data_IF_026404219305
#
_entry.id   IF_026404219305
#
_cell.length_a   1.000
_cell.length_b   1.000
_cell.length_c   1.000
_cell.angle_alpha   90.00
_cell.angle_beta   90.00
_cell.angle_gamma   90.00
#
_symmetry.space_group_name_H-M   'P 1'
#
loop_
_entity.id
_entity.type
_entity.pdbx_description
1 polymer ?
#
# COMPACT_ATOMS: atom_id res chain seq x y z
N UNK A 1 45.97 -67.49 67.26
CA UNK A 1 46.46 -66.42 66.41
C UNK A 1 45.90 -66.62 65.01
N UNK A 2 45.82 -65.52 64.01
CA UNK A 2 45.35 -64.58 64.14
C UNK A 2 44.59 -64.24 62.76
N UNK A 3 43.42 -63.75 63.67
CA UNK A 3 43.04 -61.51 62.74
C UNK A 3 43.88 -61.16 61.99
N UNK A 4 43.20 -60.94 60.73
CA UNK A 4 43.24 -59.76 59.89
C UNK A 4 43.09 -60.16 58.59
N UNK A 5 42.28 -59.43 57.68
CA UNK A 5 41.52 -57.80 57.90
C UNK A 5 41.32 -57.71 56.22
N UNK A 6 40.05 -57.73 55.84
CA UNK A 6 39.97 -56.53 54.81
C UNK A 6 38.33 -56.37 54.74
N UNK A 7 37.92 -54.74 55.04
CA UNK A 7 37.37 -53.65 54.55
C UNK A 7 37.43 -53.41 53.47
N UNK A 8 36.19 -53.08 52.77
CA UNK A 8 36.37 -52.32 51.60
C UNK A 8 35.58 -53.11 49.87
N UNK A 9 34.77 -53.08 49.30
CA UNK A 9 34.08 -51.86 49.07
C UNK A 9 32.90 -52.26 48.43
N UNK A 10 31.81 -51.65 48.89
CA UNK A 10 30.45 -51.85 48.17
C UNK A 10 30.09 -50.26 47.55
N UNK A 11 30.88 -49.59 47.22
CA UNK A 11 30.06 -48.41 46.48
C UNK A 11 30.78 -48.11 44.91
N UNK A 12 29.84 -48.90 43.98
CA UNK A 12 30.18 -48.18 42.90
C UNK A 12 28.87 -49.17 41.76
N UNK A 13 28.26 -49.56 41.96
CA UNK A 13 27.03 -49.98 40.98
C UNK A 13 25.89 -48.76 40.89
N UNK A 14 25.68 -47.81 41.82
CA UNK A 14 24.60 -46.81 41.19
C UNK A 14 24.91 -45.44 40.52
N UNK A 15 26.19 -45.35 39.98
CA UNK A 15 26.68 -43.97 39.49
C UNK A 15 25.87 -44.56 37.47
N UNK A 16 26.05 -46.02 37.31
CA UNK A 16 25.77 -46.06 35.80
C UNK A 16 24.65 -45.87 35.40
N UNK A 17 23.82 -46.29 36.06
CA UNK A 17 22.43 -46.32 35.78
C UNK A 17 21.51 -44.93 35.88
N UNK A 18 22.28 -43.85 36.52
CA UNK A 18 22.08 -42.74 36.58
C UNK A 18 22.56 -41.74 35.73
N UNK A 19 23.65 -42.12 34.98
CA UNK A 19 24.22 -41.45 33.77
C UNK A 19 23.91 -42.10 32.52
N UNK A 20 22.96 -43.53 32.19
CA UNK A 20 22.56 -43.62 31.07
C UNK A 20 21.13 -43.31 31.31
N UNK A 21 20.60 -43.15 32.29
CA UNK A 21 19.09 -42.81 32.01
C UNK A 21 19.46 -40.94 31.72
N UNK A 22 20.48 -39.82 32.58
CA UNK A 22 20.51 -39.07 32.41
C UNK A 22 21.37 -38.34 30.44
N UNK A 23 21.48 -39.41 30.38
CA UNK A 23 22.05 -39.77 28.76
C UNK A 23 20.60 -40.17 27.87
N UNK A 24 19.68 -40.76 28.17
CA UNK A 24 18.31 -41.05 27.60
C UNK A 24 17.35 -39.80 27.73
N UNK A 25 17.28 -39.23 28.89
CA UNK A 25 16.75 -37.74 28.92
C UNK A 25 17.45 -36.98 28.19
N UNK A 26 18.56 -36.72 28.35
CA UNK A 26 19.04 -35.77 27.28
C UNK A 26 18.90 -35.94 25.87
N UNK A 27 19.41 -36.63 25.11
CA UNK A 27 18.82 -37.19 23.69
C UNK A 27 17.28 -37.20 23.05
N UNK A 28 16.39 -37.50 24.45
CA UNK A 28 14.57 -37.76 24.10
C UNK A 28 14.63 -35.72 24.06
N UNK A 29 15.19 -35.29 24.93
CA UNK A 29 15.08 -33.77 24.99
C UNK A 29 15.60 -32.84 23.76
N UNK A 30 16.87 -33.36 23.53
CA UNK A 30 17.26 -32.50 21.77
C UNK A 30 16.76 -33.20 20.60
N UNK A 31 15.94 -34.32 21.00
CA UNK A 31 15.22 -34.82 19.58
C UNK A 31 13.63 -34.17 19.54
N UNK A 32 13.08 -33.84 20.68
CA UNK A 32 12.35 -32.88 20.89
C UNK A 32 12.29 -31.63 20.48
N UNK A 33 13.58 -30.76 20.74
CA UNK A 33 13.81 -29.52 20.65
C UNK A 33 13.92 -29.81 19.08
N UNK A 34 14.45 -30.56 18.31
CA UNK A 34 14.51 -30.93 17.10
C UNK A 34 13.34 -31.19 16.15
N UNK A 35 12.49 -31.70 16.50
CA UNK A 35 11.25 -32.21 15.97
C UNK A 35 10.14 -30.58 16.07
N UNK A 36 10.44 -29.43 17.47
CA UNK A 36 9.69 -28.01 17.20
C UNK A 36 10.53 -27.59 16.73
N UNK A 37 12.04 -27.25 16.57
CA UNK A 37 12.34 -26.47 15.40
C UNK A 37 12.04 -26.64 14.18
N UNK A 38 12.38 -27.98 13.19
CA UNK A 38 11.72 -28.56 12.86
C UNK A 38 10.77 -28.21 12.28
N UNK A 39 9.85 -28.08 12.95
CA UNK A 39 7.71 -28.39 12.85
C UNK A 39 7.60 -26.52 12.50
N UNK A 40 8.63 -26.07 13.31
CA UNK A 40 8.58 -24.58 13.05
C UNK A 40 9.28 -24.28 11.90
N UNK A 41 10.03 -24.74 11.58
CA UNK A 41 10.67 -24.19 9.82
C UNK A 41 10.16 -25.16 9.00
N UNK A 42 9.26 -25.90 9.34
CA UNK A 42 8.12 -26.30 8.18
C UNK A 42 7.31 -25.49 8.28
N UNK A 43 6.75 -25.21 9.03
CA UNK A 43 5.27 -24.29 9.34
C UNK A 43 5.77 -22.96 8.65
N UNK A 44 7.05 -22.39 8.90
CA UNK A 44 7.59 -21.02 8.59
C UNK A 44 7.84 -21.09 7.20
N UNK A 45 8.53 -22.11 6.74
CA UNK A 45 8.90 -22.20 5.07
C UNK A 45 7.49 -23.03 4.29
N UNK A 46 6.88 -24.06 4.82
CA UNK A 46 5.36 -24.01 3.99
C UNK A 46 4.32 -23.74 4.91
N UNK A 47 4.34 -22.10 5.17
CA UNK A 47 3.24 -21.30 4.96
C UNK A 47 3.11 -21.29 3.29
N UNK A 48 1.71 -21.16 3.10
CA UNK A 48 1.64 -21.28 1.45
C UNK A 48 1.72 -19.27 1.59
N UNK A 49 3.11 -19.22 0.52
CA UNK A 49 3.00 -17.77 -0.16
C UNK A 49 1.38 -17.97 -0.61
N UNK A 50 0.38 -17.00 0.26
CA UNK A 50 -0.57 -17.41 0.31
C UNK A 50 -1.09 -17.04 -0.74
N UNK A 51 -1.86 -18.27 -1.59
CA UNK A 51 -2.36 -17.94 -3.09
C UNK A 51 -3.92 -17.32 -2.65
N UNK A 52 -3.55 -16.24 -2.49
CA UNK A 52 -4.81 -15.39 -2.49
C UNK A 52 -5.24 -14.90 -3.32
N UNK A 53 -6.29 -14.99 -4.45
CA UNK A 53 -7.24 -14.50 -5.09
C UNK A 53 -7.39 -15.64 -6.28
N UNK A 54 -8.73 -16.35 -5.60
CA UNK A 54 -9.62 -16.69 -6.53
C UNK A 54 -11.31 -16.58 -6.27
N UNK A 55 -11.18 -15.21 -6.03
CA UNK A 55 -12.81 -15.03 -6.04
C UNK A 55 -13.15 -14.01 -6.96
N UNK A 56 -14.34 -14.01 -7.59
CA UNK A 56 -14.61 -13.30 -8.47
C UNK A 56 -15.35 -11.36 -7.55
N UNK A 57 -13.79 -11.00 -7.62
CA UNK A 57 -14.46 -9.27 -6.97
C UNK A 57 -15.59 -8.73 -7.56
N UNK A 58 -16.57 -8.54 -7.16
CA UNK A 58 -18.11 -7.74 -7.25
C UNK A 58 -17.90 -6.63 -6.75
N UNK A 59 -18.39 -4.98 -8.02
CA UNK A 59 -18.07 -4.03 -7.78
C UNK A 59 -19.60 -3.53 -7.68
N UNK A 60 -19.99 -2.88 -6.48
CA UNK A 60 -21.01 -2.01 -6.14
C UNK A 60 -21.58 -0.38 -6.31
N UNK A 61 -21.75 0.36 -7.31
CA UNK A 61 -22.20 0.89 -7.09
C UNK A 61 -22.55 2.06 -6.37
N UNK A 62 -21.47 3.04 -5.44
CA UNK A 62 -21.64 3.82 -4.44
C UNK A 62 -21.97 4.96 -4.91
N UNK A 63 -21.96 5.63 -5.98
CA UNK A 63 -22.19 6.89 -6.35
C UNK A 63 -22.03 6.87 -8.05
N UNK A 64 -23.09 7.52 -8.52
CA UNK A 64 -23.23 8.17 -10.07
C UNK A 64 -23.91 9.18 -10.48
N UNK A 65 -22.42 10.45 -10.36
CA UNK A 65 -22.49 11.64 -11.01
C UNK A 65 -22.02 11.96 -11.78
N UNK A 66 -21.96 12.94 -13.19
CA UNK A 66 -21.31 12.98 -14.54
C UNK A 66 -20.45 14.04 -13.67
N UNK A 67 -20.82 14.85 -12.60
CA UNK A 67 -20.23 16.63 -12.49
C UNK A 67 -18.60 15.41 -11.23
N UNK A 68 -18.82 14.30 -10.60
CA UNK A 68 -17.55 14.22 -9.93
C UNK A 68 -16.26 13.91 -10.73
N UNK A 69 -15.10 14.89 -10.42
CA UNK A 69 -13.71 14.35 -10.73
C UNK A 69 -13.03 13.31 -10.59
N UNK A 70 -13.15 13.05 -9.24
CA UNK A 70 -11.98 12.53 -8.61
C UNK A 70 -12.88 12.44 -7.25
N UNK A 71 -12.42 11.36 -6.58
CA UNK A 71 -12.61 10.61 -5.37
C UNK A 71 -11.26 9.86 -4.85
N UNK A 72 -11.15 9.76 -2.69
CA UNK A 72 -10.59 9.09 -2.54
C UNK A 72 -11.16 8.26 -1.35
N UNK A 73 -10.99 6.92 -0.74
CA UNK A 73 -11.94 6.80 0.14
C UNK A 73 -10.74 6.52 1.66
N UNK A 74 -11.31 6.73 2.83
CA UNK A 74 -10.71 7.13 4.32
C UNK A 74 -10.15 5.77 4.39
N UNK A 75 -9.27 5.88 4.98
CA UNK A 75 -8.49 4.04 5.28
C UNK A 75 -9.82 3.66 6.71
N UNK A 76 -10.37 4.20 7.40
CA UNK A 76 -10.87 3.52 8.15
C UNK A 76 -12.11 2.82 7.41
N UNK A 77 -12.74 3.03 5.83
CA UNK A 77 -13.49 2.57 4.90
C UNK A 77 -14.95 3.44 4.98
N UNK A 78 -15.18 4.44 6.03
CA UNK A 78 -16.27 5.07 6.41
C UNK A 78 -16.56 6.02 5.66
N UNK A 79 -15.64 6.95 4.90
CA UNK A 79 -15.54 8.08 4.13
C UNK A 79 -15.19 8.06 2.78
N UNK A 80 -16.16 9.08 2.42
CA UNK A 80 -15.47 9.08 0.89
C UNK A 80 -15.48 10.87 0.31
N UNK A 81 -14.17 11.33 -0.01
CA UNK A 81 -13.66 12.50 -0.45
C UNK A 81 -14.23 12.58 -2.08
N UNK A 82 -15.11 13.74 -2.34
CA UNK A 82 -15.18 13.84 -3.85
C UNK A 82 -14.65 15.11 -4.19
N UNK A 83 -14.22 15.81 -5.49
CA UNK A 83 -14.08 16.62 -6.10
C UNK A 83 -15.22 16.89 -7.30
N UNK A 84 -16.51 17.91 -7.32
CA UNK A 84 -17.52 18.20 -7.66
C UNK A 84 -16.99 18.96 -8.40
N UNK A 85 -17.05 19.37 -9.84
CA UNK A 85 -17.00 20.18 -10.69
C UNK A 85 -18.74 20.70 -11.57
N UNK A 86 -18.75 22.20 -11.35
CA UNK A 86 -19.82 22.18 -11.85
C UNK A 86 -19.73 24.41 -12.32
N UNK A 87 -19.77 23.72 -13.80
CA UNK A 87 -20.03 25.03 -14.25
C UNK A 87 -18.30 25.81 -14.42
N UNK A 88 -17.47 25.14 -14.39
CA UNK A 88 -15.73 24.91 -14.42
C UNK A 88 -14.84 25.13 -12.84
N UNK A 89 -16.52 25.72 -11.88
CA UNK A 89 -16.14 25.31 -10.43
C UNK A 89 -15.57 24.56 -9.98
N UNK A 90 -14.73 24.07 -9.15
CA UNK A 90 -15.02 23.01 -7.76
C UNK A 90 -15.15 22.66 -6.48
N UNK A 91 -15.49 21.94 -5.81
CA UNK A 91 -15.97 22.10 -4.71
C UNK A 91 -15.54 20.16 -4.06
N UNK A 92 -15.37 20.82 -2.84
CA UNK A 92 -14.56 19.36 -2.16
C UNK A 92 -15.84 18.66 -1.21
N UNK A 93 -16.34 17.77 -1.91
CA UNK A 93 -17.35 17.13 -0.46
C UNK A 93 -16.94 15.60 0.20
N UNK A 94 -17.67 15.65 1.43
CA UNK A 94 -17.52 14.51 2.08
C UNK A 94 -18.80 13.95 2.09
N UNK A 95 -18.72 13.13 1.46
CA UNK A 95 -19.78 12.02 1.37
C UNK A 95 -19.44 10.75 2.59
N UNK A 96 -20.61 10.01 3.62
CA UNK A 96 -20.67 8.86 4.99
C UNK A 96 -21.56 8.13 3.83
N UNK A 97 -20.66 6.85 3.80
CA UNK A 97 -20.84 5.76 3.00
C UNK A 97 -22.31 4.85 3.59
N UNK A 98 -21.99 4.75 4.90
CA UNK A 98 -23.13 4.17 5.51
C UNK A 98 -24.68 4.83 5.73
N UNK A 99 -25.11 6.28 5.81
CA UNK A 99 -25.62 7.00 5.84
C UNK A 99 -26.26 7.93 4.53
N UNK A 100 -25.16 7.86 3.61
CA UNK A 100 -25.07 8.62 1.91
C UNK A 100 -25.58 9.61 2.58
N UNK A 101 -24.90 10.29 3.45
CA UNK A 101 -24.89 11.62 3.87
C UNK A 101 -23.73 12.76 3.30
N UNK A 102 -24.07 13.95 2.79
CA UNK A 102 -23.03 14.62 2.03
C UNK A 102 -22.64 15.88 2.82
N UNK A 103 -21.88 16.19 3.15
CA UNK A 103 -21.07 18.13 3.30
C UNK A 103 -20.33 18.29 2.51
N UNK A 104 -20.11 19.44 1.98
CA UNK A 104 -19.53 19.92 1.38
C UNK A 104 -18.30 20.58 2.62
N UNK A 105 -17.21 20.36 1.89
CA UNK A 105 -16.21 20.90 3.23
C UNK A 105 -15.34 21.90 2.69
N UNK A 106 -15.45 21.73 1.20
CA UNK A 106 -14.72 23.19 0.84
C UNK A 106 -15.72 23.50 -0.21
N UNK A 107 -16.25 24.70 -0.30
CA UNK A 107 -17.33 25.13 -0.86
C UNK A 107 -16.81 25.77 -2.42
N UNK A 108 -16.42 26.55 -2.70
CA UNK A 108 -15.56 27.31 -4.03
C UNK A 108 -14.24 27.63 -3.82
N UNK A 109 -13.36 27.12 -4.95
CA UNK A 109 -12.07 27.43 -4.83
C UNK A 109 -11.58 27.93 -6.34
N UNK A 110 -10.93 28.97 -6.03
CA UNK A 110 -10.06 29.08 -7.51
C UNK A 110 -9.22 28.31 -7.87
N UNK A 111 -9.35 27.85 -8.98
CA UNK A 111 -8.34 26.83 -9.38
C UNK A 111 -8.87 25.10 -9.28
N UNK A 112 -7.86 24.30 -9.63
CA UNK A 112 -7.95 22.72 -9.94
C UNK A 112 -7.51 22.11 -9.07
N UNK A 113 -8.57 21.13 -8.07
CA UNK A 113 -7.92 20.07 -7.36
C UNK A 113 -6.79 18.87 -8.58
N UNK A 114 -5.63 19.01 -8.03
CA UNK A 114 -4.52 18.01 -8.62
C UNK A 114 -4.20 17.07 -7.65
N UNK A 115 -4.62 16.77 -6.45
CA UNK A 115 -4.47 15.25 -5.46
C UNK A 115 -5.09 15.50 -4.83
N UNK A 116 -5.87 14.40 -3.61
CA UNK A 116 -6.78 14.27 -2.75
C UNK A 116 -5.84 12.63 -2.37
N UNK A 117 -5.84 12.93 -0.63
CA UNK A 117 -5.32 12.11 0.38
C UNK A 117 -6.07 11.93 1.62
N UNK A 118 -6.31 11.06 2.26
CA UNK A 118 -6.78 11.03 3.62
C UNK A 118 -4.95 10.96 4.62
N UNK A 119 -5.17 11.64 5.95
CA UNK A 119 -4.29 10.72 7.13
C UNK A 119 -4.84 9.33 7.31
N UNK A 120 -4.01 8.39 7.33
CA UNK A 120 -3.61 6.80 7.94
C UNK A 120 -5.08 6.88 9.42
N UNK A 121 -5.09 7.90 10.00
CA UNK A 121 -6.33 7.81 11.33
C UNK A 121 -7.39 7.95 10.36
N UNK A 122 -7.63 8.68 9.43
CA UNK A 122 -8.93 8.82 8.45
C UNK A 122 -9.14 10.07 9.47
N UNK A 123 -8.83 11.15 10.32
CA UNK A 123 -9.39 12.47 11.00
C UNK A 123 -8.80 13.41 9.69
N UNK A 124 -8.33 13.55 9.05
CA UNK A 124 -7.67 14.55 8.05
C UNK A 124 -7.72 14.36 6.70
N UNK A 125 -8.14 15.52 6.21
CA UNK A 125 -8.04 15.63 4.66
C UNK A 125 -6.93 16.38 3.88
N UNK A 126 -6.33 15.84 3.08
CA UNK A 126 -5.22 16.69 2.38
C UNK A 126 -5.12 16.68 1.27
N UNK A 127 -5.06 17.79 0.26
CA UNK A 127 -5.75 18.26 -0.93
C UNK A 127 -5.12 19.23 -1.22
N UNK A 128 -4.56 18.89 -2.87
CA UNK A 128 -3.68 19.99 -4.02
C UNK A 128 -4.63 20.40 -4.69
N UNK A 129 -4.14 22.07 -4.90
CA UNK A 129 -5.13 22.72 -5.50
C UNK A 129 -3.77 23.47 -6.37
N UNK A 130 -4.00 23.46 -8.05
CA UNK A 130 -3.13 24.62 -8.74
C UNK A 130 -4.19 25.64 -8.93
N UNK A 131 -3.60 27.09 -8.72
CA UNK A 131 -4.26 27.69 -8.82
C UNK A 131 -2.92 28.96 -9.55
N UNK A 132 -3.07 29.39 -11.05
CA UNK A 132 -2.10 30.60 -11.39
C UNK A 132 -0.82 29.39 -12.06
N UNK A 133 -1.13 28.09 -12.17
CA UNK A 133 -0.03 27.04 -12.40
C UNK A 133 1.19 27.19 -11.28
N UNK A 134 0.62 27.28 -9.70
CA UNK A 134 0.80 26.89 -8.57
C UNK A 134 0.34 26.17 -7.86
N UNK A 135 0.73 24.82 -7.77
CA UNK A 135 0.37 24.34 -7.10
C UNK A 135 0.73 24.34 -5.26
N UNK A 136 -0.66 23.96 -4.51
CA UNK A 136 -0.47 24.29 -3.16
C UNK A 136 -1.14 23.04 -2.52
N UNK A 137 -0.48 22.21 -1.37
CA UNK A 137 -1.10 21.30 -0.45
C UNK A 137 -1.53 22.48 0.77
N UNK A 138 -2.83 21.72 0.93
CA UNK A 138 -3.82 21.94 2.15
C UNK A 138 -4.30 21.03 2.66
N UNK A 139 -4.39 21.28 4.22
CA UNK A 139 -5.17 19.90 5.29
C UNK A 139 -6.34 21.01 5.74
N UNK A 140 -7.12 19.73 5.82
CA UNK A 140 -8.92 20.34 6.61
C UNK A 140 -8.93 19.23 7.66
N UNK A 141 -9.57 19.53 8.60
CA UNK A 141 -10.32 17.82 9.46
C UNK A 141 -11.10 17.48 8.73
N UNK A 142 -12.00 16.41 8.72
CA UNK A 142 -12.51 15.45 8.03
C UNK A 142 -13.93 16.26 8.04
N UNK A 143 -14.31 16.81 8.68
CA UNK A 143 -15.89 16.79 8.95
C UNK A 143 -15.57 18.46 8.71
N UNK A 144 -14.72 19.06 8.10
CA UNK A 144 -14.56 20.39 8.26
C UNK A 144 -14.08 21.69 8.76
N UNK A 145 -14.01 22.56 7.92
CA UNK A 145 -13.40 23.75 8.99
C UNK A 145 -12.56 24.84 8.54
N UNK A 146 -11.59 25.28 8.77
CA UNK A 146 -10.58 25.63 8.30
C UNK A 146 -9.26 25.17 7.57
N UNK A 147 -9.09 25.35 6.14
CA UNK A 147 -8.10 25.00 5.60
C UNK A 147 -6.79 25.64 6.06
N UNK A 148 -6.18 24.84 6.33
CA UNK A 148 -4.32 25.22 6.36
C UNK A 148 -3.46 24.72 5.52
N UNK A 149 -3.20 25.57 4.87
CA UNK A 149 -1.36 25.85 3.65
C UNK A 149 -0.66 25.31 4.63
N UNK A 150 0.13 24.07 3.69
CA UNK A 150 1.38 23.20 4.56
C UNK A 150 2.45 23.46 3.25
N UNK A 151 2.29 23.29 2.32
CA UNK A 151 3.53 23.11 1.43
C UNK A 151 2.72 24.45 0.03
N UNK A 152 4.21 24.80 -0.77
CA UNK A 152 3.50 25.73 -1.79
C UNK A 152 4.45 24.66 -2.95
N UNK A 153 4.50 24.76 -4.42
CA UNK A 153 5.01 24.34 -5.52
C UNK A 153 4.66 23.11 -5.61
N UNK A 154 4.02 21.91 -5.67
CA UNK A 154 3.64 20.89 -5.11
C UNK A 154 3.38 20.18 -7.03
N UNK A 155 3.20 19.47 -7.38
CA UNK A 155 2.73 18.52 -8.85
C UNK A 155 1.89 17.39 -8.37
N UNK A 156 1.58 17.23 -7.26
CA UNK A 156 1.43 15.74 -6.80
C UNK A 156 0.60 15.70 -5.63
N UNK A 157 -0.65 14.58 -5.80
CA UNK A 157 -1.29 14.11 -4.38
C UNK A 157 0.03 14.33 -3.20
N UNK A 158 -0.17 14.43 -2.18
CA UNK A 158 0.50 14.66 -1.17
C UNK A 158 0.56 12.32 -0.30
N UNK A 159 1.74 11.91 -0.45
CA UNK A 159 1.28 10.48 0.58
C UNK A 159 2.32 10.82 1.96
N UNK A 160 1.16 10.46 2.54
CA UNK A 160 1.50 10.68 4.23
C UNK A 160 1.71 9.57 5.05
N UNK A 161 2.99 9.54 5.77
CA UNK A 161 3.30 8.45 6.65
C UNK A 161 2.40 7.82 7.67
N UNK A 162 2.27 6.46 7.69
CA UNK A 162 1.74 5.95 8.14
C UNK A 162 1.46 5.89 9.50
N UNK A 163 2.75 6.86 10.49
CA UNK A 163 2.55 7.31 11.75
C UNK A 163 2.22 8.72 12.19
N UNK A 164 1.90 9.08 10.75
CA UNK A 164 1.38 11.03 10.50
C UNK A 164 2.65 11.62 11.14
N UNK A 165 3.71 11.53 10.77
CA UNK A 165 4.99 11.55 11.40
C UNK A 165 5.38 12.84 9.47
N UNK A 166 5.29 12.46 8.35
CA UNK A 166 5.99 12.94 7.40
C UNK A 166 4.76 13.05 6.14
N UNK A 167 5.31 13.79 5.34
CA UNK A 167 4.53 13.71 4.09
C UNK A 167 5.74 13.70 3.03
N UNK A 168 5.14 13.20 1.79
CA UNK A 168 5.65 13.03 0.66
C UNK A 168 5.24 13.64 -0.26
N UNK A 169 5.86 14.16 -1.65
CA UNK A 169 5.22 14.99 -2.38
C UNK A 169 6.20 14.91 -3.48
N UNK A 170 5.70 15.04 -4.91
CA UNK A 170 6.68 15.78 -5.95
C UNK A 170 6.20 16.88 -6.87
N UNK A 171 7.83 17.12 -7.15
CA UNK A 171 7.48 18.81 -7.35
C UNK A 171 8.55 18.84 -8.22
N UNK A 172 8.18 19.91 -9.32
CA UNK A 172 9.46 20.61 -10.52
C UNK A 172 10.81 21.54 -9.51
N UNK A 173 11.96 21.10 -9.78
CA UNK A 173 12.82 22.27 -9.65
C UNK A 173 12.40 23.71 -9.92
N UNK A 174 13.29 24.37 -9.89
CA UNK A 174 12.93 25.92 -10.19
C UNK A 174 12.76 26.28 -11.59
N UNK A 175 14.34 25.13 -12.60
CA UNK A 175 14.11 25.28 -14.01
C UNK A 175 13.05 24.39 -15.41
N UNK A 176 12.19 23.43 -14.01
CA UNK A 176 10.94 22.84 -14.81
C UNK A 176 11.46 21.27 -15.65
N UNK A 177 13.07 21.64 -15.24
CA UNK A 177 13.71 20.41 -16.04
C UNK A 177 13.57 18.88 -14.85
N UNK A 178 13.56 19.28 -13.65
CA UNK A 178 13.60 17.86 -13.24
C UNK A 178 12.43 17.57 -12.24
N UNK A 179 11.87 16.71 -11.94
CA UNK A 179 10.91 16.22 -11.08
C UNK A 179 11.50 15.81 -9.61
N UNK A 180 11.32 16.47 -8.08
CA UNK A 180 11.90 16.39 -7.20
C UNK A 180 11.28 15.19 -5.90
N UNK A 181 11.54 14.40 -5.88
CA UNK A 181 10.50 13.64 -4.96
C UNK A 181 11.17 14.39 -3.27
N UNK A 182 10.18 14.89 -2.44
CA UNK A 182 10.87 15.32 -1.42
C UNK A 182 9.71 15.00 -0.24
N UNK A 183 10.72 14.64 0.97
CA UNK A 183 9.76 14.63 2.26
C UNK A 183 9.78 16.10 2.82
N UNK A 184 8.94 16.03 3.74
CA UNK A 184 8.74 17.52 4.87
C UNK A 184 8.06 16.61 5.95
N UNK A 185 8.13 17.25 7.24
CA UNK A 185 7.28 16.99 8.11
C UNK A 185 5.77 17.15 8.45
N UNK A 186 4.44 16.82 8.89
CA UNK A 186 3.74 16.95 8.56
C UNK A 186 2.77 17.86 8.39
N UNK A 187 3.68 19.36 8.98
CA UNK A 187 3.70 20.33 8.85
C UNK A 187 3.79 21.36 7.51
N UNK A 188 4.64 20.18 6.65
CA UNK A 188 5.15 20.76 5.73
C UNK A 188 6.26 21.55 5.42
N UNK A 189 7.43 21.54 6.92
CA UNK A 189 8.51 22.39 7.13
C UNK A 189 9.50 20.86 7.18
N UNK A 190 10.98 21.27 7.01
CA UNK A 190 11.84 20.80 7.23
C UNK A 190 12.35 19.83 6.02
N UNK A 191 11.58 20.19 4.84
CA UNK A 191 12.02 19.59 3.51
C UNK A 191 12.98 19.19 3.21
N UNK A 192 13.28 17.87 2.84
CA UNK A 192 14.69 17.79 2.48
C UNK A 192 13.99 16.89 0.85
N UNK A 193 15.00 16.78 -0.02
CA UNK A 193 14.94 16.39 -1.46
C UNK A 193 15.34 14.57 -1.15
N UNK A 194 14.54 13.75 -1.40
CA UNK A 194 15.38 12.75 -1.66
C UNK A 194 15.86 11.85 -2.67
N UNK A 195 15.26 11.96 -4.19
CA UNK A 195 15.72 11.95 -5.27
C UNK A 195 15.33 13.21 -6.06
N UNK A 196 16.07 13.55 -7.37
CA UNK A 196 15.36 13.61 -8.31
C UNK A 196 16.04 13.02 -9.74
N UNK A 197 15.02 13.60 -11.07
CA UNK A 197 14.54 12.89 -12.49
C UNK A 197 14.81 13.62 -13.25
N UNK A 198 15.24 13.90 -14.30
CA UNK A 198 15.01 14.64 -15.33
C UNK A 198 13.15 14.10 -15.89
N UNK A 199 12.35 15.27 -16.16
CA UNK A 199 10.80 15.50 -16.29
C UNK A 199 10.49 14.34 -17.57
N UNK A 200 10.76 14.21 -18.55
CA UNK A 200 10.81 13.66 -19.64
C UNK A 200 11.13 11.70 -19.23
N UNK A 201 11.54 11.54 -17.78
CA UNK A 201 11.43 9.96 -17.78
C UNK A 201 11.83 10.20 -15.84
N UNK A 202 10.51 10.90 -15.76
CA UNK A 202 10.22 11.28 -14.38
C UNK A 202 9.52 10.44 -13.37
N UNK A 203 9.24 10.80 -12.46
CA UNK A 203 7.93 10.20 -11.82
C UNK A 203 6.82 10.77 -11.82
N UNK A 204 5.63 9.96 -11.96
CA UNK A 204 4.10 10.00 -12.36
C UNK A 204 3.76 10.44 -10.75
N UNK A 205 2.87 11.60 -10.92
CA UNK A 205 2.72 12.52 -9.79
C UNK A 205 1.63 11.70 -8.63
N UNK A 206 0.69 11.06 -9.36
CA UNK A 206 -0.54 9.93 -9.16
C UNK A 206 0.44 9.02 -7.97
N UNK A 207 1.43 8.34 -8.76
CA UNK A 207 2.09 6.86 -8.39
C UNK A 207 2.59 6.81 -6.77
N UNK A 208 2.88 7.85 -6.05
CA UNK A 208 3.13 7.77 -4.66
C UNK A 208 2.67 7.10 -3.76
N UNK A 209 3.48 6.09 -2.84
CA UNK A 209 2.65 5.85 -1.14
C UNK A 209 3.95 5.50 -0.54
N UNK A 210 3.53 5.49 0.92
CA UNK A 210 4.35 4.75 2.02
C UNK A 210 3.85 4.00 2.02
N UNK A 211 4.65 2.46 2.33
CA UNK A 211 5.03 1.62 2.88
C UNK A 211 4.25 1.68 4.48
N UNK A 212 3.86 0.70 5.33
CA UNK A 212 3.24 0.74 6.56
C UNK A 212 4.07 0.64 7.27
N UNK A 213 5.49 -0.15 7.07
CA UNK A 213 6.94 0.73 8.32
C UNK A 213 7.14 1.90 8.21
N UNK A 214 6.83 2.99 7.18
CA UNK A 214 7.42 4.14 7.17
C UNK A 214 9.21 4.10 6.87
N UNK A 215 9.35 2.55 5.84
CA UNK A 215 10.75 2.73 5.43
C UNK A 215 11.20 3.25 4.34
N UNK A 216 9.80 2.64 3.22
CA UNK A 216 10.00 2.98 2.15
C UNK A 216 9.11 3.87 1.24
N UNK A 217 9.35 4.13 0.43
CA UNK A 217 8.33 5.03 -0.96
C UNK A 217 7.94 4.19 -1.81
N UNK A 218 6.41 3.37 -2.24
CA UNK A 218 6.37 2.83 -4.06
C UNK A 218 6.50 4.22 -4.70
N UNK A 219 7.22 4.19 -6.20
CA UNK A 219 6.45 5.08 -6.85
C UNK A 219 6.22 4.73 -8.08
N UNK A 220 5.48 4.84 -9.42
CA UNK A 220 5.65 5.01 -10.40
C UNK A 220 6.83 5.54 -11.46
N UNK A 221 7.86 5.77 -12.28
CA UNK A 221 8.61 5.91 -12.83
C UNK A 221 7.95 5.51 -14.14
N UNK A 222 8.05 6.66 -15.01
CA UNK A 222 7.49 6.84 -16.02
C UNK A 222 9.24 7.11 -17.48
N UNK A 223 8.92 6.04 -18.29
CA UNK A 223 10.57 6.37 -18.93
C UNK A 223 10.02 5.93 -20.65
N UNK A 224 10.50 7.11 -21.09
CA UNK A 224 10.37 7.36 -22.78
C UNK A 224 11.61 6.75 -23.38
N UNK A 225 11.49 5.71 -24.15
CA UNK A 225 12.19 4.88 -24.75
C UNK A 225 12.38 4.90 -26.78
N UNK A 226 12.68 5.48 -27.43
CA UNK A 226 12.02 4.94 -28.81
C UNK A 226 11.33 5.07 -29.27
N UNK A 227 10.20 6.82 -28.70
CA UNK A 227 8.73 6.91 -28.87
C UNK A 227 7.62 6.12 -28.08
N UNK A 228 8.50 4.90 -27.17
CA UNK A 228 7.71 4.18 -26.61
C UNK A 228 7.61 4.66 -25.10
N UNK A 229 6.50 4.77 -24.14
CA UNK A 229 6.48 5.53 -22.72
C UNK A 229 5.90 3.91 -21.90
N UNK A 230 6.89 3.33 -21.21
CA UNK A 230 6.98 2.21 -20.10
C UNK A 230 6.55 3.13 -18.95
N UNK A 231 6.15 2.52 -17.81
CA UNK A 231 5.67 3.05 -16.69
C UNK A 231 6.51 1.41 -15.79
N UNK A 232 7.09 1.71 -14.57
CA UNK A 232 7.76 0.82 -13.52
C UNK A 232 7.69 0.96 -12.64
N UNK A 233 7.34 0.32 -11.68
CA UNK A 233 6.69 0.59 -9.69
C UNK A 233 8.63 0.56 -9.37
N UNK A 234 8.96 1.44 -8.60
CA UNK A 234 10.20 1.59 -7.94
C UNK A 234 9.93 1.46 -6.50
N UNK A 235 10.72 1.07 -5.55
CA UNK A 235 10.79 1.00 -4.08
C UNK A 235 12.03 2.45 -3.82
N UNK A 236 11.89 3.07 -3.15
CA UNK A 236 12.79 4.25 -2.35
C UNK A 236 12.87 3.98 -1.31
N UNK A 237 13.85 4.30 -0.61
CA UNK A 237 14.02 3.89 0.34
C UNK A 237 14.31 5.18 1.64
N UNK A 238 13.11 5.58 2.23
CA UNK A 238 12.97 6.82 2.78
C UNK A 238 13.93 7.64 3.44
N UNK A 239 14.43 7.15 3.83
CA UNK A 239 16.09 7.68 4.59
C UNK A 239 17.04 7.73 3.89
N UNK A 240 17.47 7.28 3.30
CA UNK A 240 18.79 7.05 2.33
C UNK A 240 19.14 7.41 1.25
N UNK A 241 17.40 6.95 0.41
CA UNK A 241 16.95 7.64 -0.79
C UNK A 241 17.21 6.69 -2.17
N UNK A 242 17.66 5.34 -1.50
CA UNK A 242 17.96 4.47 -2.65
C UNK A 242 17.13 3.68 -3.45
N UNK A 243 17.10 3.97 -4.17
CA UNK A 243 16.17 3.23 -5.44
C UNK A 243 16.05 2.08 -5.77
N UNK A 244 15.29 1.37 -6.12
CA UNK A 244 15.38 -0.26 -6.50
C UNK A 244 14.03 -0.46 -7.34
N UNK A 245 14.09 -1.13 -8.61
CA UNK A 245 13.31 -1.32 -9.41
C UNK A 245 12.33 -2.69 -8.40
N UNK A 246 11.08 -2.51 -8.17
CA UNK A 246 10.09 -3.66 -7.84
C UNK A 246 10.46 -4.77 -8.59
N UNK A 247 10.03 -4.75 -9.88
CA UNK A 247 9.45 -5.62 -10.69
C UNK A 247 10.26 -5.31 -11.62
N UNK A 248 10.30 -6.34 -13.05
CA UNK A 248 10.56 -6.52 -14.52
C UNK A 248 9.86 -6.25 -15.11
N UNK A 249 8.10 -5.97 -14.83
CA UNK A 249 7.27 -5.85 -15.61
C UNK A 249 7.55 -4.38 -16.03
N UNK A 250 7.13 -4.19 -17.38
CA UNK A 250 6.82 -2.71 -18.02
C UNK A 250 5.20 -2.74 -18.52
N UNK A 251 4.90 -1.74 -18.09
CA UNK A 251 3.46 -1.54 -18.45
C UNK A 251 3.59 0.29 -19.08
N UNK A 252 2.07 0.47 -20.30
CA UNK A 252 1.98 0.96 -21.22
C UNK A 252 1.24 2.70 -19.85
N UNK A 253 0.53 1.61 -19.17
CA UNK A 253 0.17 2.96 -18.25
C UNK A 253 0.45 2.03 -16.75
N UNK A 254 0.61 3.09 -15.55
CA UNK A 254 0.13 2.61 -14.24
C UNK A 254 -0.17 3.90 -13.56
N UNK A 255 -1.72 3.83 -12.45
CA UNK A 255 -1.99 4.75 -12.06
C UNK A 255 -1.20 4.42 -10.13
N UNK A 256 -2.19 4.95 -9.16
CA UNK A 256 -1.59 4.79 -8.19
C UNK A 256 -1.57 4.11 -7.63
N UNK A 257 0.00 3.69 -6.66
CA UNK A 257 0.06 2.15 -5.82
C UNK A 257 -0.53 2.46 -4.65
N UNK A 258 -1.01 1.37 -4.02
CA UNK A 258 -1.71 1.79 -3.06
C UNK A 258 -0.62 -0.32 -1.81
N UNK A 259 -0.16 0.60 -0.82
CA UNK A 259 0.47 -0.80 -0.20
C UNK A 259 -0.51 -1.74 0.64
N UNK A 260 -0.60 -3.15 0.66
CA UNK A 260 -1.14 -3.95 1.80
C UNK A 260 -0.57 -3.74 3.01
N UNK A 261 -1.25 -3.41 4.14
CA UNK A 261 -1.43 -3.16 5.44
C UNK A 261 -0.58 -4.19 5.83
N UNK A 262 -0.10 -5.05 5.56
CA UNK A 262 0.44 -6.03 6.20
C UNK A 262 2.20 -5.87 5.27
N UNK A 263 2.36 -4.51 4.58
CA UNK A 263 3.65 -4.66 3.75
C UNK A 263 4.17 -5.84 2.88
N UNK A 264 3.06 -6.52 2.62
CA UNK A 264 3.87 -7.93 1.85
C UNK A 264 3.55 -7.74 0.10
N UNK A 265 3.03 -6.37 -0.07
CA UNK A 265 2.39 -5.75 -1.58
C UNK A 265 2.05 -4.84 -2.10
N UNK A 266 2.05 -4.54 -3.23
CA UNK A 266 1.38 -3.28 -3.88
C UNK A 266 0.54 -3.49 -4.67
N UNK A 267 -1.04 -3.19 -4.73
CA UNK A 267 -1.90 -3.16 -5.30
C UNK A 267 -1.43 -1.83 -6.42
N UNK A 268 -1.83 -2.21 -7.82
CA UNK A 268 -1.54 -0.90 -8.61
C UNK A 268 -2.70 -1.09 -9.71
N UNK A 269 -3.10 -0.03 -10.12
CA UNK A 269 -3.93 -0.03 -11.73
C UNK A 269 -3.42 0.11 -12.93
N UNK A 270 -3.11 -0.61 -13.78
CA UNK A 270 -2.51 -0.77 -15.22
C UNK A 270 -2.87 -1.38 -16.16
N UNK A 271 -2.01 -0.75 -17.41
CA UNK A 271 -2.67 -1.37 -18.35
C UNK A 271 -1.34 -1.74 -19.55
N UNK A 272 -1.27 -3.05 -19.97
CA UNK A 272 -0.15 -3.48 -20.82
C UNK A 272 -0.40 -2.57 -22.34
N UNK A 273 0.71 -3.12 -23.11
CA UNK A 273 0.58 -2.42 -25.26
C UNK A 273 -0.61 -3.95 -25.10
N UNK A 274 -0.37 -5.23 -25.22
CA UNK A 274 -1.35 -5.98 -25.54
C UNK A 274 -1.77 -6.30 -24.75
N UNK A 275 -3.10 -5.08 -24.22
CA UNK A 275 -4.28 -5.74 -23.25
C UNK A 275 -5.93 -4.96 -24.30
N UNK A 276 -6.35 -6.28 -24.51
CA UNK A 276 -7.58 -6.68 -25.10
C UNK A 276 -8.37 -5.22 -25.20
N UNK A 277 -8.45 -4.23 -23.40
CA UNK A 277 -9.63 -3.83 -23.85
C UNK A 277 -8.83 -2.23 -23.50
N UNK A 278 -7.91 -2.08 -23.47
CA UNK A 278 -6.98 -0.52 -22.84
C UNK A 278 -7.94 -0.17 -21.21
N UNK A 279 -8.12 -1.26 -20.69
CA UNK A 279 -8.97 -1.31 -19.50
C UNK A 279 -7.99 -1.15 -18.35
N UNK A 280 -8.01 -0.41 -17.32
CA UNK A 280 -7.06 -0.52 -16.01
C UNK A 280 -7.48 -1.66 -15.56
N UNK A 281 -6.64 -2.94 -15.50
CA UNK A 281 -6.29 -3.80 -15.19
C UNK A 281 -6.05 -3.85 -13.58
N UNK A 282 -6.60 -4.39 -12.92
CA UNK A 282 -6.06 -4.04 -11.59
C UNK A 282 -4.90 -5.91 -11.21
N UNK A 283 -3.69 -5.07 -10.15
CA UNK A 283 -2.37 -6.26 -10.43
C UNK A 283 -2.45 -5.62 -8.71
N UNK A 284 -1.57 -7.13 -8.66
CA UNK A 284 -0.64 -7.06 -7.15
C UNK A 284 0.77 -7.95 -7.22
N UNK A 285 1.82 -7.00 -6.64
CA UNK A 285 2.97 -6.55 -6.93
C UNK A 285 3.52 -7.29 -5.37
N UNK A 286 4.02 -8.50 -5.61
CA UNK A 286 4.97 -8.44 -4.41
C UNK A 286 5.84 -8.12 -3.77
N UNK A 287 6.19 -7.48 -2.45
CA UNK A 287 7.24 -6.93 -1.83
C UNK A 287 7.69 -7.82 -0.82
N UNK A 288 9.51 -8.05 -0.60
CA UNK A 288 10.39 -7.50 -1.82
C UNK A 288 10.63 -8.39 -3.19
N UNK A 289 10.11 -9.73 -3.07
CA UNK A 289 9.85 -10.50 -4.48
C UNK A 289 10.12 -10.04 -5.88
N UNK A 290 8.74 -8.59 -6.04
CA UNK A 290 8.43 -8.40 -7.20
C UNK A 290 8.26 -9.36 -8.23
N UNK A 291 7.31 -10.39 -7.73
CA UNK A 291 5.88 -11.07 -8.76
C UNK A 291 4.58 -10.11 -8.91
N UNK A 292 4.60 -10.03 -10.29
CA UNK A 292 3.33 -9.09 -10.44
C UNK A 292 2.61 -10.54 -10.94
N UNK A 293 0.91 -10.29 -10.62
CA UNK A 293 -0.13 -11.20 -10.40
C UNK A 293 -1.38 -10.16 -10.74
N UNK A 294 -1.93 -10.58 -11.86
CA UNK A 294 -3.06 -10.26 -12.53
C UNK A 294 -4.08 -10.62 -11.15
N UNK A 295 -5.15 -9.78 -10.82
CA UNK A 295 -6.43 -10.12 -9.74
C UNK A 295 -7.42 -10.02 -10.97
N UNK A 296 -7.65 -8.81 -11.57
CA UNK A 296 -9.17 -8.66 -12.27
C UNK A 296 -9.13 -8.28 -13.50
N UNK A 297 -9.70 -7.86 -14.15
CA UNK A 297 -10.00 -6.37 -15.01
C UNK A 297 -10.71 -5.67 -14.58
N UNK A 298 -10.13 -4.20 -14.24
CA UNK A 298 -10.45 -3.28 -14.04
C UNK A 298 -11.39 -2.29 -14.74
N UNK A 299 -12.31 -2.07 -13.86
CA UNK A 299 -13.33 -1.10 -14.23
C UNK A 299 -12.72 -0.21 -15.26
N UNK A 300 -13.07 -0.06 -16.87
CA UNK A 300 -12.37 0.79 -18.08
C UNK A 300 -12.71 2.01 -17.23
N UNK A 301 -11.50 3.12 -17.11
CA UNK A 301 -11.53 4.74 -16.62
C UNK A 301 -10.83 4.70 -15.93
N UNK A 302 -10.53 5.71 -15.36
CA UNK A 302 -9.25 6.58 -14.11
C UNK A 302 -9.64 5.81 -12.64
N UNK A 303 -8.55 5.09 -12.41
CA UNK A 303 -8.75 4.19 -11.05
C UNK A 303 -8.02 4.85 -10.20
N UNK A 304 -8.80 5.50 -9.49
CA UNK A 304 -8.76 5.67 -7.79
C UNK A 304 -8.78 4.83 -6.63
N UNK A 305 -7.80 4.38 -6.05
CA UNK A 305 -7.57 2.99 -5.33
C UNK A 305 -7.49 3.17 -3.95
N UNK A 306 -8.08 3.11 -3.10
CA UNK A 306 -7.90 3.01 -1.85
C UNK A 306 -8.48 1.82 -0.99
N UNK A 307 -7.34 1.41 0.24
CA UNK A 307 -7.24 -0.08 0.47
C UNK A 307 -8.16 0.70 2.50
N UNK A 308 -9.36 0.24 2.43
CA UNK A 308 -9.61 0.58 3.92
C UNK A 308 -8.42 -0.30 5.28
N UNK A 309 -8.57 0.04 5.86
CA UNK A 309 -7.55 -0.30 7.42
C UNK A 309 -8.04 -2.00 7.50
N UNK A 310 -8.44 -2.27 7.23
CA UNK A 310 -9.20 -3.86 7.41
C UNK A 310 -8.53 -4.83 6.25
N UNK A 311 -8.21 -4.40 5.14
CA UNK A 311 -8.30 -4.38 3.89
C UNK A 311 -9.25 -5.55 3.06
N UNK A 312 -10.54 -5.08 3.73
CA UNK A 312 -11.80 -5.61 3.46
C UNK A 312 -12.58 -4.90 2.50
N UNK A 313 -12.44 -4.04 1.98
CA UNK A 313 -13.09 -2.93 1.16
C UNK A 313 -12.26 -2.52 -0.41
N UNK A 314 -11.64 -2.30 -1.24
CA UNK A 314 -11.75 -1.82 -2.55
C UNK A 314 -12.29 -1.04 -3.07
N UNK A 315 -12.04 0.92 -3.27
CA UNK A 315 -12.82 0.85 -3.56
C UNK A 315 -11.78 1.39 -5.46
N UNK A 316 -13.19 1.53 -6.45
CA UNK A 316 -12.36 1.84 -7.19
C UNK A 316 -13.25 3.08 -8.47
N UNK A 317 -12.43 3.64 -9.02
CA UNK A 317 -13.04 4.70 -9.59
C UNK A 317 -13.38 4.23 -11.27
N UNK A 318 -14.97 4.56 -11.77
CA UNK A 318 -15.41 4.57 -13.16
C UNK A 318 -15.55 5.87 -14.04
N UNK A 319 -15.06 5.79 -14.69
CA UNK A 319 -15.07 6.72 -15.80
C UNK A 319 -15.99 6.73 -17.42
N UNK A 320 -17.02 6.82 -17.47
CA UNK A 320 -17.39 6.17 -18.89
C UNK A 320 -18.21 7.33 -19.62
N UNK A 321 -18.42 8.80 -18.92
CA UNK A 321 -19.33 9.72 -18.98
C UNK A 321 -20.39 10.38 -18.03
N UNK A 322 -20.20 8.81 -17.15
CA UNK A 322 -21.24 9.21 -16.05
C UNK A 322 -20.13 8.83 -14.98
N UNK A 323 -19.39 9.22 -14.06
CA UNK A 323 -18.31 8.96 -12.82
C UNK A 323 -18.81 7.79 -12.09
N UNK A 324 -18.43 6.72 -12.27
CA UNK A 324 -19.56 5.62 -11.46
C UNK A 324 -18.40 5.24 -10.39
N UNK A 325 -18.38 5.65 -8.87
CA UNK A 325 -17.70 4.51 -7.71
C UNK A 325 -18.24 3.28 -7.81
N UNK A 326 -16.66 2.28 -7.20
CA UNK A 326 -17.39 0.98 -7.20
C UNK A 326 -16.49 0.98 -5.97
N UNK A 327 -17.32 -0.17 -5.09
CA UNK A 327 -16.94 -0.81 -3.93
C UNK A 327 -16.73 -2.46 -4.17
N UNK A 328 -16.19 -2.95 -3.78
CA UNK A 328 -15.75 -4.67 -3.78
C UNK A 328 -15.45 -5.33 -2.23
N UNK A 329 -16.03 -5.87 -1.55
CA UNK A 329 -15.55 -6.47 -0.74
C UNK A 329 -14.19 -7.54 -0.72
N UNK A 330 -12.86 -7.28 -0.31
CA UNK A 330 -11.65 -8.20 -0.33
C UNK A 330 -12.19 -9.16 0.45
N UNK A 331 -12.84 -10.26 0.76
CA UNK A 331 -12.90 -11.22 1.66
C UNK A 331 -11.38 -11.59 1.90
N UNK A 332 -11.47 -11.27 3.41
CA UNK A 332 -10.32 -11.73 4.04
C UNK A 332 -8.87 -12.37 3.22
N UNK A 333 -8.05 -11.21 3.45
CA UNK A 333 -6.73 -11.92 2.38
C UNK A 333 -5.78 -12.41 3.36
N UNK A 334 -6.32 -13.45 4.32
CA UNK A 334 -6.09 -14.55 5.09
C UNK A 334 -7.05 -15.42 5.43
N UNK A 335 -7.90 -15.86 5.06
CA UNK A 335 -8.73 -17.22 4.90
C UNK A 335 -8.43 -17.70 3.55
N UNK A 336 -7.84 -18.72 3.56
CA UNK A 336 -7.89 -20.14 2.91
C UNK A 336 -8.51 -21.35 4.06
N UNK A 337 -9.94 -21.88 3.39
CA UNK A 337 -10.06 -23.01 4.11
C UNK A 337 -10.63 -23.90 2.50
N UNK A 338 -9.76 -24.51 2.47
CA UNK A 338 -10.56 -25.64 1.60
C UNK A 338 -11.50 -26.45 1.95
N UNK A 339 -12.30 -26.25 1.83
CA UNK A 339 -13.26 -27.77 1.60
C UNK A 339 -13.62 -28.40 0.01
N UNK A 340 -12.91 -29.31 -0.40
CA UNK A 340 -13.24 -30.65 -1.33
C UNK A 340 -14.64 -30.96 -1.01
N UNK A 341 -15.56 -30.43 -2.09
CA UNK A 341 -16.37 -31.25 -2.18
C UNK A 341 -16.61 -31.56 -4.06
N UNK A 342 -15.78 -33.31 -3.71
CA UNK A 342 -15.80 -33.98 -4.79
C UNK A 342 -17.42 -34.53 -4.34
N UNK A 343 -18.15 -34.11 -6.40
CA UNK A 343 -19.16 -35.16 -6.81
C UNK A 343 -18.92 -35.94 -7.59
N UNK A 344 -19.35 -37.09 -7.81
CA UNK A 344 -19.22 -38.22 -8.66
C UNK A 344 -20.30 -37.59 -9.69
#
# INVERSE_FOLDING_TARGET
MERNERITTTRKISLSKNFLAVRTTVLVLVGFICAVVSAFLTWYFIQPNGEIFSQNIRFNTLISDANIKNAVISPNGKYLVLVKEKDDIQSLLLRQIETNNIIEIVPKLNGKFIGLSFSPDSEQIFYSVSENNEGMLYKIPLLGGASQMLVRNIESPAAISFDNKYLAFIRKNTEGTQNLLVIADIKGKNERILLSKQSNNGFSPEGLAWSPNGKNLSLIVSQSENGRQTNQIVIVNSESGEEKMLTKENWSWAGQTVWSKDGRGILVPVFRANSPTISDELWYVSYPDGKAKYLTNGIKGKLGISLNKENDSLIALKSEKLTCFLTASLDNFKKSKSRFHQNR
#
